data_IF_386511081572
#
_entry.id   IF_386511081572
#
_cell.length_a   1.000
_cell.length_b   1.000
_cell.length_c   1.000
_cell.angle_alpha   90.00
_cell.angle_beta   90.00
_cell.angle_gamma   90.00
#
_symmetry.space_group_name_H-M   'P 1'
#
loop_
_entity.id
_entity.type
_entity.pdbx_description
1 polymer ?
#
# COMPACT_ATOMS: atom_id res chain seq x y z
N UNK A 1 25.88 -18.15 20.48
CA UNK A 1 25.67 -17.25 19.38
C UNK A 1 24.27 -18.19 18.33
N UNK A 2 23.34 -17.36 18.72
CA UNK A 2 22.05 -17.47 17.96
C UNK A 2 22.23 -17.36 16.55
N UNK A 3 22.06 -18.05 15.47
CA UNK A 3 21.87 -17.97 14.07
C UNK A 3 21.21 -16.87 14.13
N UNK A 4 20.67 -16.09 13.50
CA UNK A 4 19.90 -15.45 12.65
C UNK A 4 19.94 -16.33 11.31
N UNK A 5 18.97 -16.71 11.25
CA UNK A 5 18.43 -17.97 9.87
C UNK A 5 17.61 -16.49 8.95
N UNK A 6 18.30 -15.78 8.05
CA UNK A 6 17.61 -14.76 7.22
C UNK A 6 16.79 -15.24 6.84
N UNK A 7 15.15 -15.74 6.95
CA UNK A 7 14.54 -15.92 5.78
C UNK A 7 14.23 -14.43 4.80
N UNK A 8 14.94 -14.91 3.73
CA UNK A 8 14.72 -14.08 2.79
C UNK A 8 13.21 -14.70 1.93
N UNK A 9 12.03 -13.85 2.87
CA UNK A 9 10.57 -13.88 2.10
C UNK A 9 10.46 -12.37 1.22
N UNK A 10 10.80 -13.21 -0.08
CA UNK A 10 10.88 -12.70 -1.80
C UNK A 10 9.30 -12.30 -1.60
N UNK A 11 9.56 -10.77 -1.72
CA UNK A 11 8.53 -10.31 -2.10
C UNK A 11 8.13 -10.03 -3.59
N UNK A 12 6.59 -10.32 -4.00
CA UNK A 12 5.82 -10.00 -5.55
C UNK A 12 6.05 -8.25 -5.39
N UNK A 13 6.55 -7.99 -6.34
CA UNK A 13 6.39 -6.72 -6.79
C UNK A 13 5.21 -6.24 -7.84
N UNK A 14 5.02 -4.86 -8.05
CA UNK A 14 3.50 -4.92 -8.27
C UNK A 14 3.56 -4.57 -9.96
N UNK A 15 3.27 -5.32 -10.71
CA UNK A 15 3.12 -5.33 -12.25
C UNK A 15 2.18 -4.74 -12.62
N UNK A 16 2.47 -3.36 -13.63
CA UNK A 16 1.65 -2.43 -14.59
C UNK A 16 1.55 -3.56 -15.88
N UNK A 17 0.76 -4.49 -15.88
CA UNK A 17 -0.03 -5.35 -16.97
C UNK A 17 -0.94 -4.23 -17.64
N UNK A 18 -0.77 -3.99 -18.56
CA UNK A 18 -1.62 -2.87 -19.62
C UNK A 18 -2.71 -3.24 -20.30
N UNK A 19 -3.64 -2.79 -20.40
CA UNK A 19 -4.80 -3.66 -21.10
C UNK A 19 -4.92 -4.09 -22.69
N UNK A 20 -5.52 -4.94 -23.17
CA UNK A 20 -5.56 -5.08 -24.13
C UNK A 20 -6.94 -5.43 -24.63
N UNK A 21 -7.94 -4.77 -25.23
CA UNK A 21 -8.67 -4.42 -25.93
C UNK A 21 -8.39 -5.56 -26.76
N UNK A 22 -9.25 -6.21 -26.81
CA UNK A 22 -9.73 -7.03 -28.49
C UNK A 22 -11.19 -7.81 -28.55
N UNK A 23 -12.33 -7.46 -28.89
CA UNK A 23 -13.62 -8.27 -29.01
C UNK A 23 -13.27 -9.86 -29.78
N UNK A 24 -13.86 -10.64 -29.18
CA UNK A 24 -15.27 -11.48 -29.79
C UNK A 24 -16.18 -12.05 -29.36
N UNK A 25 -17.31 -11.71 -29.24
CA UNK A 25 -18.53 -12.58 -28.59
C UNK A 25 -19.03 -13.94 -28.26
N UNK A 26 -19.82 -14.29 -27.48
CA UNK A 26 -20.64 -15.43 -27.51
C UNK A 26 -21.15 -15.54 -26.07
N UNK A 27 -22.83 -15.08 -26.22
CA UNK A 27 -24.19 -15.62 -25.61
C UNK A 27 -24.55 -14.92 -24.32
N UNK A 28 -24.86 -14.11 -24.47
CA UNK A 28 -26.27 -13.73 -23.68
C UNK A 28 -27.00 -14.21 -22.42
N UNK A 29 -27.20 -12.86 -21.23
CA UNK A 29 -28.17 -13.14 -20.60
C UNK A 29 -28.76 -11.12 -19.96
N UNK A 30 -29.70 -11.21 -21.15
CA UNK A 30 -29.61 -9.23 -20.33
C UNK A 30 -30.53 -9.27 -19.03
N UNK A 31 -30.48 -8.45 -18.30
CA UNK A 31 -31.49 -8.05 -17.09
C UNK A 31 -30.90 -6.19 -16.71
N UNK A 32 -31.35 -5.62 -17.75
CA UNK A 32 -32.12 -4.38 -17.23
C UNK A 32 -30.99 -3.01 -16.50
N UNK A 33 -30.92 -2.03 -16.73
CA UNK A 33 -29.98 -0.99 -16.86
C UNK A 33 -30.19 -0.77 -14.89
N UNK A 34 -29.67 -1.12 -14.24
CA UNK A 34 -29.85 -0.96 -12.85
C UNK A 34 -28.48 -0.62 -12.43
N UNK A 35 -28.47 0.62 -11.60
CA UNK A 35 -27.48 1.39 -11.07
C UNK A 35 -26.40 0.57 -10.64
N UNK A 36 -25.19 0.10 -10.78
CA UNK A 36 -24.24 -0.53 -10.48
C UNK A 36 -23.45 0.06 -9.09
N UNK A 37 -24.63 -0.92 -7.71
CA UNK A 37 -24.64 -0.79 -6.79
C UNK A 37 -22.77 -1.48 -6.41
N UNK A 38 -21.81 -0.87 -5.93
CA UNK A 38 -20.92 -1.48 -5.70
C UNK A 38 -20.94 -2.47 -4.29
N UNK A 39 -21.15 -3.48 -4.43
CA UNK A 39 -21.44 -4.17 -3.22
C UNK A 39 -20.19 -4.23 -2.36
N UNK A 40 -20.90 -3.56 -0.95
CA UNK A 40 -19.92 -3.34 0.08
C UNK A 40 -19.34 -4.74 0.72
N UNK A 41 -18.20 -4.78 1.20
CA UNK A 41 -17.03 -6.17 1.44
C UNK A 41 -18.50 -6.32 2.70
N UNK A 42 -18.49 -7.61 3.56
CA UNK A 42 -18.78 -7.74 4.75
C UNK A 42 -17.75 -7.75 5.56
N UNK A 43 -18.23 -7.51 6.69
CA UNK A 43 -17.14 -7.28 7.45
C UNK A 43 -16.56 -8.05 8.62
N UNK A 44 -16.95 -9.64 8.22
CA UNK A 44 -16.66 -10.41 8.37
C UNK A 44 -15.11 -10.65 7.55
N UNK A 45 -15.30 -9.92 6.48
CA UNK A 45 -14.29 -10.33 4.92
C UNK A 45 -12.87 -9.00 5.28
N UNK A 46 -13.64 -7.55 6.04
CA UNK A 46 -12.77 -6.86 6.08
C UNK A 46 -11.76 -7.07 7.04
N UNK A 47 -11.91 -7.79 8.31
CA UNK A 47 -11.49 -8.87 9.52
C UNK A 47 -10.92 -9.51 8.66
N UNK A 48 -11.21 -10.33 8.18
CA UNK A 48 -10.04 -11.35 7.32
C UNK A 48 -8.94 -10.70 6.44
N UNK A 49 -9.34 -9.55 5.31
CA UNK A 49 -8.42 -9.34 4.95
C UNK A 49 -6.88 -8.21 6.12
N UNK A 50 -7.73 -7.85 6.67
CA UNK A 50 -7.45 -7.20 8.20
C UNK A 50 -5.64 -8.20 8.31
N UNK A 51 -6.67 -8.84 9.34
CA UNK A 51 -5.72 -10.63 9.61
C UNK A 51 -4.73 -11.05 9.18
N UNK A 52 -4.88 -11.85 7.46
CA UNK A 52 -4.05 -11.97 6.77
C UNK A 52 -3.18 -10.77 6.35
N UNK A 53 -3.43 -9.42 5.80
CA UNK A 53 -2.77 -8.69 5.47
C UNK A 53 -1.62 -7.76 6.75
N UNK A 54 -2.36 -7.55 7.65
CA UNK A 54 -1.30 -6.76 8.52
C UNK A 54 -1.08 -7.92 9.78
N UNK A 55 -1.81 -8.62 10.74
CA UNK A 55 -1.30 -9.00 12.11
C UNK A 55 -0.95 -10.47 11.88
N UNK A 56 -0.73 -11.12 10.92
CA UNK A 56 -0.45 -12.62 10.81
C UNK A 56 0.43 -12.84 9.80
N UNK A 57 0.90 -11.71 8.57
CA UNK A 57 1.85 -11.25 7.73
C UNK A 57 3.38 -12.35 8.12
N UNK A 58 3.91 -11.59 9.04
CA UNK A 58 4.76 -12.14 10.26
C UNK A 58 4.28 -12.30 11.43
N UNK A 59 4.42 -13.14 12.14
CA UNK A 59 4.16 -13.29 13.61
C UNK A 59 5.00 -13.12 14.45
N UNK A 60 5.05 -12.61 15.11
CA UNK A 60 6.10 -12.80 16.40
C UNK A 60 7.45 -11.98 16.03
N UNK A 61 7.58 -11.46 14.61
CA UNK A 61 8.65 -10.52 14.12
C UNK A 61 9.15 -9.61 14.80
N UNK A 62 10.01 -9.26 14.91
CA UNK A 62 10.89 -7.96 16.07
C UNK A 62 10.72 -8.25 17.53
N UNK A 63 9.94 -9.67 17.84
CA UNK A 63 9.47 -9.55 19.46
C UNK A 63 8.03 -8.82 19.55
N UNK A 64 7.42 -8.82 18.66
CA UNK A 64 6.20 -7.85 18.85
C UNK A 64 4.71 -8.92 19.26
N UNK A 65 3.76 -8.18 19.84
CA UNK A 65 2.65 -8.88 20.45
C UNK A 65 2.08 -9.25 19.63
N UNK A 66 0.29 -9.89 19.86
CA UNK A 66 -0.24 -10.37 19.07
C UNK A 66 -0.94 -8.89 18.05
N UNK A 67 -1.41 -8.23 17.38
CA UNK A 67 -2.36 -7.36 17.53
C UNK A 67 -1.77 -6.22 15.95
N UNK A 68 -2.78 -5.28 15.45
CA UNK A 68 -2.55 -4.48 14.14
C UNK A 68 -1.51 -3.88 14.70
N UNK A 69 -0.24 -3.64 13.55
CA UNK A 69 0.67 -2.88 13.44
C UNK A 69 0.37 -1.74 12.58
N UNK A 70 1.06 -0.43 12.71
CA UNK A 70 0.73 0.74 11.90
C UNK A 70 1.87 1.81 12.99
N UNK A 71 2.02 3.14 12.04
CA UNK A 71 2.33 4.59 12.02
C UNK A 71 2.29 4.55 13.72
N UNK A 72 3.22 4.68 14.60
CA UNK A 72 3.25 5.16 16.05
C UNK A 72 2.47 6.18 16.14
N UNK A 73 1.54 6.52 17.53
CA UNK A 73 1.82 8.32 17.98
C UNK A 73 1.67 9.22 17.54
N UNK A 74 0.84 9.91 17.04
CA UNK A 74 0.19 11.24 16.92
C UNK A 74 -0.64 12.08 18.27
N UNK A 75 -0.03 13.43 18.74
CA UNK A 75 -1.91 14.04 18.26
C UNK A 75 -2.46 13.73 16.69
N UNK A 76 -3.57 13.75 16.34
CA UNK A 76 -4.58 13.56 15.14
C UNK A 76 -3.27 12.66 14.25
N UNK A 77 -3.94 12.13 13.68
CA UNK A 77 -2.91 10.46 12.96
C UNK A 77 -2.51 11.22 11.48
N UNK A 78 -1.26 12.10 11.80
CA UNK A 78 -0.92 12.96 10.98
C UNK A 78 0.11 11.99 10.15
N UNK A 79 0.60 11.61 9.15
CA UNK A 79 1.92 10.91 8.40
C UNK A 79 2.49 11.94 7.73
N UNK A 80 3.49 12.28 7.79
CA UNK A 80 4.53 13.15 6.72
C UNK A 80 4.76 12.22 5.35
N UNK A 81 4.31 13.05 3.97
CA UNK A 81 4.80 11.93 3.44
C UNK A 81 5.86 13.20 2.11
N UNK A 82 7.06 13.00 2.55
CA UNK A 82 8.14 13.93 1.45
C UNK A 82 8.18 13.31 0.17
N UNK A 83 7.80 14.33 -0.26
CA UNK A 83 7.67 14.47 -2.39
C UNK A 83 8.26 15.28 -3.09
N UNK A 84 9.48 14.47 -3.21
CA UNK A 84 10.40 15.48 -3.89
C UNK A 84 10.10 16.21 -5.15
N UNK A 85 10.78 17.22 -5.40
CA UNK A 85 10.22 18.32 -6.59
C UNK A 85 11.37 17.18 -7.54
N UNK A 86 10.23 16.93 -8.63
CA UNK A 86 10.82 16.64 -10.34
C UNK A 86 11.99 16.86 -10.69
N UNK A 87 12.89 16.58 -10.93
CA UNK A 87 14.00 17.21 -12.20
C UNK A 87 13.71 18.28 -13.14
N UNK A 88 13.80 19.26 -13.14
CA UNK A 88 13.70 19.97 -14.26
C UNK A 88 13.67 19.26 -15.92
N UNK A 89 12.30 19.31 -16.64
CA UNK A 89 12.55 18.52 -17.64
C UNK A 89 12.34 17.43 -17.83
N UNK A 90 12.42 16.48 -16.34
CA UNK A 90 11.76 15.12 -16.69
C UNK A 90 10.60 14.83 -16.32
N UNK A 91 9.80 14.17 -17.40
CA UNK A 91 8.31 14.31 -17.72
C UNK A 91 8.18 12.97 -16.58
N UNK A 92 8.93 11.98 -16.53
CA UNK A 92 8.42 10.28 -15.48
C UNK A 92 8.39 10.73 -14.47
N UNK A 93 9.46 11.59 -13.36
CA UNK A 93 9.21 12.24 -12.21
C UNK A 93 7.97 13.39 -12.13
N UNK A 94 7.51 14.28 -13.25
CA UNK A 94 6.23 14.58 -12.98
C UNK A 94 5.04 14.11 -12.92
N UNK A 95 5.12 13.15 -13.77
CA UNK A 95 4.61 12.13 -14.11
C UNK A 95 3.95 11.30 -12.36
N UNK A 96 5.09 10.78 -11.80
CA UNK A 96 4.94 10.00 -10.75
C UNK A 96 4.53 11.28 -9.63
N UNK A 97 5.09 12.34 -9.39
CA UNK A 97 4.58 13.12 -8.70
C UNK A 97 3.17 13.57 -8.37
N UNK A 98 2.63 13.65 -9.90
CA UNK A 98 1.32 13.76 -9.81
C UNK A 98 0.30 12.92 -9.69
N UNK A 99 1.13 11.38 -9.95
CA UNK A 99 -0.37 10.27 -9.45
C UNK A 99 -0.33 10.27 -8.03
N UNK A 100 1.28 10.63 -7.05
CA UNK A 100 1.37 10.42 -5.63
C UNK A 100 0.45 11.85 -5.22
N UNK A 101 0.25 12.61 -5.45
CA UNK A 101 -0.64 14.49 -5.15
C UNK A 101 -1.89 13.61 -5.56
N UNK A 102 -2.12 12.70 -6.42
CA UNK A 102 -3.88 12.28 -6.12
C UNK A 102 -3.93 10.89 -5.52
N UNK A 103 -3.00 10.09 -5.24
CA UNK A 103 -3.12 8.84 -4.81
C UNK A 103 -3.50 9.34 -2.84
N UNK A 104 -2.79 10.31 -2.60
CA UNK A 104 -2.61 11.38 -0.72
C UNK A 104 -3.67 11.84 -0.92
N UNK A 105 -4.67 12.63 -2.12
CA UNK A 105 -5.25 13.42 -1.94
C UNK A 105 -7.38 12.47 -1.91
N UNK A 106 -6.35 11.13 -2.60
CA UNK A 106 -8.20 10.28 -2.92
C UNK A 106 -7.82 9.12 -1.47
N UNK A 107 -6.60 9.13 -0.63
CA UNK A 107 -6.83 8.41 0.64
C UNK A 107 -7.34 9.16 1.35
N UNK A 108 -6.92 10.74 1.68
CA UNK A 108 -7.29 11.70 2.79
C UNK A 108 -8.57 11.71 2.27
N UNK A 109 -9.26 12.07 1.47
CA UNK A 109 -10.48 12.11 1.58
C UNK A 109 -11.69 10.63 2.16
N UNK A 110 -10.60 9.41 1.79
CA UNK A 110 -11.35 8.08 1.89
C UNK A 110 -11.04 8.04 3.25
N UNK A 111 -10.20 8.35 4.06
CA UNK A 111 -9.47 8.91 5.19
C UNK A 111 -10.16 9.57 6.18
N UNK A 112 -10.83 9.79 5.55
CA UNK A 112 -10.87 11.20 6.68
C UNK A 112 -11.29 11.65 8.26
N UNK A 113 -11.24 11.85 8.98
CA UNK A 113 -11.04 11.85 10.58
C UNK A 113 -10.33 10.50 11.03
N UNK A 114 -9.30 9.48 10.12
CA UNK A 114 -9.14 8.18 10.64
C UNK A 114 -7.87 8.50 10.37
N UNK A 115 -7.36 9.11 9.34
CA UNK A 115 -6.01 9.12 8.74
C UNK A 115 -6.15 10.32 7.64
N UNK A 116 -4.57 11.01 8.17
CA UNK A 116 -4.25 11.97 7.07
C UNK A 116 -2.60 11.73 6.70
N UNK A 117 -2.25 12.18 5.26
CA UNK A 117 -1.70 12.29 4.65
C UNK A 117 -0.88 13.47 4.63
N UNK A 118 0.14 14.36 4.76
CA UNK A 118 0.62 15.64 4.62
C UNK A 118 1.52 15.56 3.91
N UNK A 119 1.05 16.09 2.49
CA UNK A 119 2.39 16.25 1.69
C UNK A 119 3.22 17.54 1.96
N UNK A 120 4.52 17.07 2.03
CA UNK A 120 5.87 18.14 1.97
C UNK A 120 6.39 17.87 1.42
N UNK A 121 7.21 19.26 0.39
CA UNK A 121 8.50 19.49 -0.34
C UNK A 121 9.99 19.46 0.82
N UNK A 122 9.68 19.51 1.48
CA UNK A 122 10.81 19.55 2.50
C UNK A 122 10.80 18.03 3.29
N UNK A 123 12.45 17.50 3.28
CA UNK A 123 12.39 16.27 3.88
C UNK A 123 12.33 16.60 5.09
N UNK A 124 11.90 15.75 5.73
CA UNK A 124 11.52 15.81 7.66
C UNK A 124 13.08 15.39 7.89
N UNK A 125 13.47 16.09 9.07
CA UNK A 125 15.12 15.97 9.71
C UNK A 125 15.08 14.64 10.58
N UNK A 126 13.77 14.32 11.11
CA UNK A 126 13.86 13.68 11.68
C UNK A 126 12.87 12.64 11.86
N UNK A 127 12.36 11.70 12.66
CA UNK A 127 11.29 11.37 12.97
C UNK A 127 10.92 9.70 11.50
N UNK A 128 9.32 9.67 12.01
CA UNK A 128 8.94 8.17 11.38
C UNK A 128 8.51 9.04 10.14
N UNK A 129 8.69 9.22 8.83
CA UNK A 129 7.84 9.55 7.62
C UNK A 129 8.24 8.53 6.15
N UNK A 130 7.13 8.66 5.37
CA UNK A 130 7.06 8.20 3.75
C UNK A 130 7.90 8.84 2.92
N UNK A 131 8.88 8.45 2.46
CA UNK A 131 10.18 8.95 1.41
C UNK A 131 9.63 8.36 -0.02
N UNK A 132 8.65 9.42 -0.67
CA UNK A 132 8.97 9.01 -2.22
C UNK A 132 9.83 8.84 -3.24
N UNK A 133 10.35 8.14 -3.87
CA UNK A 133 11.68 7.93 -4.65
C UNK A 133 11.61 7.49 -6.15
N UNK A 134 11.72 8.11 -6.83
CA UNK A 134 11.58 7.74 -8.55
C UNK A 134 12.72 7.48 -8.98
N UNK A 135 12.72 5.98 -9.81
CA UNK A 135 13.53 5.46 -10.83
C UNK A 135 14.09 4.56 -9.41
N UNK A 136 13.37 4.18 -8.69
CA UNK A 136 14.32 3.22 -7.67
C UNK A 136 13.80 2.07 -7.32
N UNK A 137 12.55 1.64 -8.07
CA UNK A 137 11.89 0.59 -7.55
C UNK A 137 13.05 -1.21 -8.24
N UNK A 138 12.94 -2.46 -6.96
CA UNK A 138 13.97 -2.90 -6.92
C UNK A 138 13.19 -4.24 -7.87
N UNK A 139 14.34 -4.08 -9.00
CA UNK A 139 14.37 -5.15 -9.65
C UNK A 139 15.55 -6.97 -9.25
N UNK A 140 14.83 -7.65 -9.12
CA UNK A 140 15.83 -8.98 -8.77
C UNK A 140 17.04 -8.73 -9.59
N UNK A 141 18.32 -8.95 -9.27
CA UNK A 141 19.39 -9.30 -10.11
C UNK A 141 18.97 -10.48 -10.98
N UNK A 142 19.65 -10.45 -12.40
CA UNK A 142 19.17 -11.46 -12.97
C UNK A 142 17.64 -11.33 -13.85
N UNK A 143 16.47 -10.65 -13.32
CA UNK A 143 15.49 -10.83 -13.56
C UNK A 143 15.02 -10.02 -15.49
N UNK A 144 14.79 -10.28 -15.65
CA UNK A 144 13.73 -9.86 -17.63
C UNK A 144 12.73 -9.28 -17.41
N UNK A 145 11.83 -10.18 -15.98
CA UNK A 145 10.69 -9.14 -15.76
C UNK A 145 10.56 -7.62 -15.23
N UNK A 146 10.80 -6.40 -15.99
CA UNK A 146 10.76 -5.29 -15.27
C UNK A 146 9.11 -4.74 -15.22
N UNK A 147 8.05 -5.57 -15.99
CA UNK A 147 6.71 -4.93 -15.59
C UNK A 147 6.21 -5.35 -14.55
N UNK A 148 6.49 -6.43 -13.94
CA UNK A 148 6.46 -6.75 -12.85
C UNK A 148 7.06 -6.25 -11.11
N UNK A 149 8.08 -5.17 -11.73
CA UNK A 149 8.86 -4.86 -10.33
C UNK A 149 8.76 -3.22 -10.62
N UNK A 150 7.51 -2.73 -11.04
CA UNK A 150 7.47 -1.23 -11.47
C UNK A 150 7.14 -0.57 -10.07
N UNK A 151 6.76 -0.83 -8.98
CA UNK A 151 7.21 -0.26 -7.83
C UNK A 151 7.06 -1.15 -6.41
N UNK A 152 7.37 -0.84 -5.17
CA UNK A 152 7.25 -1.27 -3.76
C UNK A 152 7.89 -0.46 -2.73
N UNK A 153 7.25 -0.71 -1.51
CA UNK A 153 7.67 -0.44 -0.46
C UNK A 153 8.92 -0.78 0.16
N UNK A 154 9.56 -0.45 0.90
CA UNK A 154 11.17 -1.00 0.94
C UNK A 154 11.61 0.27 2.24
N UNK A 155 12.55 -0.85 3.22
CA UNK A 155 13.47 0.07 3.85
C UNK A 155 14.73 1.42 3.13
N UNK A 156 14.86 1.00 1.96
CA UNK A 156 15.89 2.33 1.36
C UNK A 156 15.18 2.56 -0.29
N UNK A 157 15.83 2.88 -1.00
CA UNK A 157 15.82 2.91 -2.68
C UNK A 157 16.63 1.98 -3.25
N UNK A 158 15.83 1.18 -4.73
CA UNK A 158 16.44 0.00 -4.89
C UNK A 158 16.89 -0.87 -4.42
N UNK A 159 16.01 -1.43 -3.27
CA UNK A 159 16.09 -2.64 -2.64
C UNK A 159 14.09 -3.42 -2.64
N UNK A 160 14.94 -4.25 -2.21
CA UNK A 160 13.46 -5.12 -1.72
C UNK A 160 13.23 -5.64 -0.54
N UNK A 161 14.20 -4.41 0.21
CA UNK A 161 14.26 -5.37 1.65
C UNK A 161 12.56 -4.52 2.49
N UNK A 162 11.83 -5.35 2.62
CA UNK A 162 10.09 -4.80 2.99
C UNK A 162 10.50 -4.36 4.28
N UNK A 163 9.24 -3.17 4.56
CA UNK A 163 8.95 -2.66 6.22
C UNK A 163 8.57 -3.94 7.47
N UNK A 164 9.14 -3.59 8.24
CA UNK A 164 8.33 -4.77 8.91
C UNK A 164 7.84 -3.93 10.13
N UNK A 165 7.11 -4.56 11.25
CA UNK A 165 6.82 -4.07 12.80
C UNK A 165 7.58 -4.46 13.64
N UNK A 166 8.13 -3.04 14.86
CA UNK A 166 8.78 -3.46 16.03
C UNK A 166 7.87 -4.12 16.93
N UNK A 167 8.58 -4.26 18.19
CA UNK A 167 8.31 -4.79 19.58
C UNK A 167 7.05 -4.19 20.15
N UNK A 168 6.96 -2.43 19.48
CA UNK A 168 5.73 -2.40 19.88
C UNK A 168 4.26 -2.03 18.90
N UNK A 169 4.56 -3.16 18.00
CA UNK A 169 3.73 -3.07 16.59
C UNK A 169 3.41 -1.28 15.83
N UNK A 170 4.46 -0.93 15.96
CA UNK A 170 5.17 0.08 15.26
C UNK A 170 5.75 -0.01 14.03
N UNK A 171 5.30 0.97 13.05
CA UNK A 171 5.95 0.92 11.73
C UNK A 171 7.31 1.72 12.40
N UNK A 172 8.44 0.78 11.90
CA UNK A 172 9.80 1.01 12.44
C UNK A 172 10.78 1.63 11.53
N UNK A 173 10.85 1.66 9.82
CA UNK A 173 11.55 2.21 9.19
C UNK A 173 11.40 4.00 8.77
N UNK A 174 12.72 4.33 9.37
CA UNK A 174 12.82 5.63 9.30
C UNK A 174 14.19 5.96 8.00
N UNK A 175 13.43 7.01 7.23
CA UNK A 175 11.96 6.62 6.27
C UNK A 175 11.43 5.00 5.81
N UNK A 176 9.85 4.92 5.73
CA UNK A 176 9.72 3.69 4.89
C UNK A 176 9.42 4.67 3.46
N UNK A 177 10.11 3.83 2.47
CA UNK A 177 10.49 4.26 0.90
C UNK A 177 9.25 3.49 0.23
N UNK A 178 8.49 5.06 -0.91
CA UNK A 178 7.51 4.33 -1.63
C UNK A 178 8.44 4.30 -3.06
N UNK A 179 8.91 3.38 -3.81
CA UNK A 179 9.85 3.41 -5.01
C UNK A 179 9.10 2.87 -5.73
N UNK A 180 9.22 4.61 -7.16
CA UNK A 180 8.49 4.35 -7.98
C UNK A 180 9.13 4.46 -9.48
N UNK A 181 9.16 3.05 -10.24
CA UNK A 181 9.42 2.68 -11.86
C UNK A 181 10.97 2.36 -11.44
N UNK A 182 11.46 1.50 -12.81
CA UNK A 182 12.32 1.19 -12.49
C UNK A 182 12.90 1.79 -14.14
N UNK A 183 12.34 2.75 -14.42
CA UNK A 183 12.52 2.87 -16.11
C UNK A 183 12.46 2.31 -17.07
N UNK A 184 11.96 0.75 -16.90
CA UNK A 184 11.38 -0.01 -17.98
C UNK A 184 10.34 -0.64 -17.80
N UNK A 185 8.72 0.30 -17.28
CA UNK A 185 7.81 -0.19 -16.90
C UNK A 185 6.70 1.25 -16.79
N UNK A 186 5.08 0.73 -16.80
CA UNK A 186 4.49 1.52 -16.95
C UNK A 186 3.81 2.00 -15.18
N UNK A 187 4.33 2.87 -14.26
CA UNK A 187 3.47 2.95 -13.25
C UNK A 187 2.25 3.63 -13.37
N UNK A 188 1.20 2.82 -12.87
CA UNK A 188 0.08 3.58 -13.17
C UNK A 188 -0.92 4.69 -11.61
N UNK A 189 -2.04 4.77 -12.00
CA UNK A 189 -2.07 5.56 -10.52
C UNK A 189 -2.74 4.42 -9.90
N UNK A 190 -3.29 3.27 -10.14
CA UNK A 190 -3.12 2.41 -8.68
C UNK A 190 -2.36 1.60 -8.30
N UNK A 191 -0.96 1.73 -9.21
CA UNK A 191 0.00 1.38 -8.47
C UNK A 191 0.78 2.45 -7.39
N UNK A 192 0.18 3.30 -7.52
CA UNK A 192 0.98 4.66 -6.71
C UNK A 192 0.12 4.18 -5.66
N UNK A 193 -1.06 4.46 -6.06
CA UNK A 193 -2.06 3.97 -4.38
C UNK A 193 -1.80 2.68 -3.63
N UNK A 194 -1.36 1.61 -4.57
CA UNK A 194 -1.17 0.58 -3.73
C UNK A 194 -0.03 0.35 -2.73
N UNK A 195 0.98 0.90 -3.05
CA UNK A 195 2.29 1.36 -2.55
C UNK A 195 2.11 2.17 -1.18
N UNK A 196 1.11 3.15 -1.22
CA UNK A 196 0.67 3.85 -0.12
C UNK A 196 -0.02 2.60 0.84
N UNK A 197 -0.58 1.50 0.40
CA UNK A 197 -1.47 0.81 1.57
C UNK A 197 0.07 -0.08 2.20
N UNK A 198 0.66 -0.51 0.99
CA UNK A 198 2.01 -1.22 1.91
C UNK A 198 2.34 -0.32 3.21
N UNK A 199 2.35 1.37 2.44
CA UNK A 199 3.48 2.19 3.24
C UNK A 199 3.00 2.42 4.79
N UNK A 200 1.36 1.94 4.68
CA UNK A 200 0.65 2.29 5.42
C UNK A 200 0.35 0.72 6.68
N UNK A 201 1.17 -0.16 5.87
CA UNK A 201 1.06 -1.47 6.84
C UNK A 201 0.56 -2.63 6.60
N UNK A 202 0.08 -2.56 5.33
CA UNK A 202 -0.48 -3.85 4.58
C UNK A 202 0.24 -3.98 3.94
N UNK A 203 0.74 -5.65 4.35
CA UNK A 203 1.76 -6.52 3.66
C UNK A 203 1.18 -7.39 2.78
N UNK A 204 0.73 -8.86 2.84
CA UNK A 204 -0.09 -9.29 2.11
C UNK A 204 -1.32 -8.93 1.40
N UNK A 205 -0.88 -8.98 -0.30
CA UNK A 205 -1.96 -9.05 -1.26
C UNK A 205 -3.26 -9.67 -0.36
N UNK A 206 -4.20 -9.02 -1.33
CA UNK A 206 -5.79 -9.54 -0.64
C UNK A 206 -6.65 -9.51 -2.39
N UNK A 207 -8.13 -9.92 -2.15
CA UNK A 207 -8.80 -9.38 -3.31
C UNK A 207 -9.31 -7.73 -3.38
N UNK A 208 -9.10 -6.83 -3.90
CA UNK A 208 -9.12 -5.30 -3.63
C UNK A 208 -7.76 -4.62 -3.63
N UNK A 209 -6.67 -5.75 -3.35
CA UNK A 209 -5.19 -4.76 -2.90
C UNK A 209 -4.63 -5.76 -3.65
N UNK A 210 -4.01 -5.82 -4.90
CA UNK A 210 -2.83 -6.10 -5.20
C UNK A 210 -3.30 -7.76 -5.73
N UNK A 211 -4.32 -8.39 -5.07
CA UNK A 211 -4.52 -9.61 -5.82
C UNK A 211 -5.45 -9.41 -7.27
N UNK A 212 -5.58 -10.46 -8.33
CA UNK A 212 -6.83 -10.25 -9.42
C UNK A 212 -7.86 -10.51 -8.51
N UNK A 213 -9.27 -10.17 -9.61
CA UNK A 213 -8.88 -9.72 -10.77
C UNK A 213 -8.68 -8.13 -10.60
N UNK A 214 -8.05 -6.96 -10.82
CA UNK A 214 -7.57 -6.05 -10.90
C UNK A 214 -8.20 -5.17 -10.67
N UNK A 215 -9.28 -5.29 -11.51
CA UNK A 215 -10.70 -4.38 -11.58
C UNK A 215 -11.19 -3.89 -10.40
N UNK A 216 -10.91 -4.30 -9.17
CA UNK A 216 -12.17 -4.05 -8.04
C UNK A 216 -11.40 -3.10 -6.99
N UNK A 217 -10.71 -2.24 -7.25
CA UNK A 217 -10.58 -1.30 -6.66
C UNK A 217 -12.01 -0.93 -5.85
N UNK A 218 -12.82 -1.68 -5.25
CA UNK A 218 -13.60 -1.51 -3.96
C UNK A 218 -13.36 -0.67 -3.13
N UNK A 219 -14.59 -0.68 -2.58
CA UNK A 219 -14.66 -0.16 -0.92
C UNK A 219 -13.52 -0.93 -0.13
N UNK A 220 -13.82 -2.10 -0.72
CA UNK A 220 -12.91 -2.99 0.52
C UNK A 220 -11.51 -2.32 1.39
N UNK A 221 -10.28 -2.30 0.38
CA UNK A 221 -8.99 -1.70 -0.05
C UNK A 221 -9.06 -0.78 1.37
N UNK A 222 -10.15 0.45 0.87
CA UNK A 222 -10.27 1.80 2.22
C UNK A 222 -10.51 1.50 3.10
N UNK A 223 -11.92 0.30 3.38
CA UNK A 223 -12.77 -0.29 4.50
C UNK A 223 -11.36 -1.15 4.95
N UNK A 224 -10.45 -1.45 4.36
CA UNK A 224 -9.44 -2.30 5.39
C UNK A 224 -8.31 -1.14 5.92
N UNK A 225 -8.42 -0.08 5.18
CA UNK A 225 -7.02 0.55 5.82
C UNK A 225 -8.20 1.60 6.71
N UNK A 226 -9.43 2.05 6.44
CA UNK A 226 -10.33 2.61 7.62
C UNK A 226 -10.50 1.92 9.14
N UNK A 227 -10.86 0.51 9.02
CA UNK A 227 -10.26 -0.39 9.78
C UNK A 227 -9.03 -0.20 10.76
N UNK A 228 -7.95 -0.37 10.21
CA UNK A 228 -6.88 -0.52 10.49
C UNK A 228 -6.73 0.98 10.97
N UNK A 229 -7.14 2.29 10.77
CA UNK A 229 -6.48 3.36 11.07
C UNK A 229 -8.20 3.66 12.07
N UNK A 230 -8.80 2.65 12.65
CA UNK A 230 -9.79 3.33 13.20
C UNK A 230 -10.03 2.82 14.36
N UNK A 231 -9.17 1.22 14.71
CA UNK A 231 -9.02 0.74 15.93
C UNK A 231 -7.32 1.35 16.65
N UNK A 232 -7.05 1.26 17.71
CA UNK A 232 -6.54 1.43 18.21
C UNK A 232 -5.14 0.37 17.76
N UNK A 233 -4.16 1.14 18.13
CA UNK A 233 -2.51 0.22 17.69
C UNK A 233 -2.68 -0.75 18.73
N UNK A 234 -2.37 -1.94 18.13
CA UNK A 234 -1.91 -3.06 18.85
C UNK A 234 -3.48 -3.66 19.05
N UNK A 235 -4.29 -3.62 18.50
CA UNK A 235 -5.68 -4.52 18.50
C UNK A 235 -5.84 -5.96 18.20
N UNK A 236 -5.98 -6.72 18.93
CA UNK A 236 -5.93 -7.90 18.67
C UNK A 236 -7.11 -8.46 17.50
N UNK A 237 -6.88 -9.25 16.95
CA UNK A 237 -8.36 -9.81 15.83
C UNK A 237 -10.00 -9.90 16.38
N UNK A 238 -10.16 -10.30 17.78
CA UNK A 238 -10.68 -10.34 18.42
C UNK A 238 -11.77 -9.65 18.69
N UNK A 239 -10.71 -8.21 18.85
CA UNK A 239 -11.49 -6.88 18.92
C UNK A 239 -11.43 -5.70 18.02
N UNK A 240 -11.73 -6.64 16.78
CA UNK A 240 -11.36 -5.27 15.70
C UNK A 240 -12.99 -5.02 15.70
N UNK A 241 -13.15 -3.88 15.68
CA UNK A 241 -14.36 -2.88 15.20
C UNK A 241 -14.15 -2.69 13.68
N UNK A 242 -15.00 -3.08 12.77
CA UNK A 242 -14.93 -2.78 11.64
C UNK A 242 -15.05 -1.14 11.22
N UNK A 243 -14.25 -0.64 10.31
CA UNK A 243 -14.80 1.00 9.92
C UNK A 243 -14.83 0.68 8.28
N UNK A 244 -15.82 1.68 7.95
CA UNK A 244 -15.93 2.01 6.71
C UNK A 244 -15.22 3.63 6.11
N UNK A 245 -14.44 3.43 5.06
CA UNK A 245 -13.82 4.34 4.04
C UNK A 245 -15.14 5.29 3.39
N UNK A 246 -15.08 6.96 3.29
CA UNK A 246 -16.04 7.66 3.68
C UNK A 246 -16.34 7.45 1.93
N UNK A 247 -17.72 7.90 1.69
CA UNK A 247 -18.00 7.56 0.03
C UNK A 247 -17.37 8.68 -1.25
#
# INVERSE_FOLDING_TARGET
MIGILGLAVLMSACGGGGDSDTSNNGGNASTGPGTGATVQAPDAQIVAYLKFSNIDFVPGANGRPEGTWRWPGTPDRHIAVYLPTPAAGNATEADYANKVTTSVNLLNAKLSGLLVLDLTATRPASGNFIQVSYLTSWVPPGSTDYASYCANVATGPNTGSMIMPDASNGIFSAPVYVNLGNGRCNVTQDIVTHEFGHALGLANHFASFGDAPANAWTTAYFDVLATLYGNPPSTPVANIVVKRAKN
#
